data_IF_946028834304
#
_entry.id   IF_946028834304
#
_cell.length_a   1.000
_cell.length_b   1.000
_cell.length_c   1.000
_cell.angle_alpha   90.00
_cell.angle_beta   90.00
_cell.angle_gamma   90.00
#
_symmetry.space_group_name_H-M   'P 1'
#
loop_
_entity.id
_entity.type
_entity.pdbx_description
1 polymer ?
#
# COMPACT_ATOMS: atom_id res chain seq x y z
N UNK A 1 -2.86 3.37 5.29
CA UNK A 1 -2.78 2.25 6.04
C UNK A 1 -2.80 1.13 5.31
N UNK A 2 -2.12 -0.06 5.49
CA UNK A 2 -1.98 -1.35 5.19
C UNK A 2 -2.85 -2.33 5.89
N UNK A 3 -3.81 -3.22 4.96
CA UNK A 3 -4.13 -4.41 5.36
C UNK A 3 -3.67 -4.75 6.54
N UNK A 4 -2.13 -5.21 6.96
CA UNK A 4 -1.22 -5.60 7.99
C UNK A 4 -1.19 -4.87 8.93
N UNK A 5 -0.85 -3.37 8.88
CA UNK A 5 -1.14 -2.65 10.29
C UNK A 5 -2.31 -2.54 10.61
N UNK A 6 -3.67 -2.41 10.08
CA UNK A 6 -4.97 -3.06 10.94
C UNK A 6 -4.99 -4.14 11.36
N UNK A 7 -4.31 -5.31 10.60
CA UNK A 7 -4.46 -6.63 11.53
C UNK A 7 -4.10 -7.00 12.59
N UNK A 8 -2.74 -5.33 12.82
CA UNK A 8 -1.89 -5.48 14.05
C UNK A 8 -2.74 -5.17 15.04
N UNK A 9 -3.05 -3.49 15.16
CA UNK A 9 -3.72 -2.76 15.44
C UNK A 9 -5.48 -3.33 16.00
N UNK A 10 -5.99 -3.84 15.44
CA UNK A 10 -7.26 -4.19 15.56
C UNK A 10 -7.18 -5.81 16.48
N UNK A 11 -5.82 -6.58 16.11
CA UNK A 11 -5.99 -7.87 16.84
C UNK A 11 -6.80 -8.89 16.07
N UNK A 12 -7.23 -8.27 14.76
CA UNK A 12 -8.19 -9.02 13.91
C UNK A 12 -7.06 -9.92 12.69
N UNK A 13 -7.82 -11.21 12.36
CA UNK A 13 -7.10 -12.17 11.29
C UNK A 13 -7.10 -11.19 10.00
N UNK A 14 -6.04 -11.27 9.73
CA UNK A 14 -5.92 -10.41 7.59
C UNK A 14 -7.11 -10.74 6.94
N UNK A 15 -7.52 -11.78 7.23
CA UNK A 15 -8.59 -11.90 6.12
C UNK A 15 -10.09 -11.08 6.47
N UNK A 16 -10.39 -11.10 8.07
CA UNK A 16 -11.78 -10.32 8.48
C UNK A 16 -11.03 -8.92 8.42
N UNK A 17 -10.21 -8.42 8.38
CA UNK A 17 -9.70 -7.05 8.00
C UNK A 17 -9.95 -6.48 6.50
N UNK A 18 -9.57 -7.67 5.84
CA UNK A 18 -10.05 -7.46 4.50
C UNK A 18 -11.45 -7.57 4.27
N UNK A 19 -12.27 -8.20 4.73
CA UNK A 19 -13.76 -8.23 4.35
C UNK A 19 -14.34 -6.94 4.83
N UNK A 20 -13.73 -6.54 6.19
CA UNK A 20 -14.95 -5.10 6.95
C UNK A 20 -14.31 -4.39 6.29
N UNK A 21 -12.44 -4.01 5.49
CA UNK A 21 -12.47 -2.94 4.50
C UNK A 21 -13.17 -2.79 3.08
N UNK A 22 -13.42 -3.99 2.63
CA UNK A 22 -14.49 -4.19 1.73
C UNK A 22 -15.83 -3.85 1.62
N UNK A 23 -16.38 -4.36 3.38
CA UNK A 23 -18.15 -3.29 3.72
C UNK A 23 -17.99 -1.74 3.63
N UNK A 24 -16.77 -1.35 4.25
CA UNK A 24 -16.79 0.11 4.70
C UNK A 24 -16.33 0.58 2.86
N UNK A 25 -15.75 0.02 1.75
CA UNK A 25 -15.57 0.66 0.59
C UNK A 25 -17.58 0.62 0.04
N UNK A 26 -18.14 -0.60 0.37
CA UNK A 26 -19.23 -0.45 -0.64
C UNK A 26 -20.49 0.37 0.02
N UNK A 27 -19.83 0.71 1.86
CA UNK A 27 -21.04 1.85 2.58
C UNK A 27 -20.43 3.20 1.84
N UNK A 28 -19.43 3.18 0.96
CA UNK A 28 -18.71 4.52 0.98
C UNK A 28 -18.16 5.31 1.94
N UNK A 29 -17.69 4.90 3.37
CA UNK A 29 -17.14 5.04 4.30
C UNK A 29 -15.59 5.18 4.10
N UNK A 30 -14.72 4.49 3.58
CA UNK A 30 -13.62 3.87 2.93
C UNK A 30 -13.29 3.87 1.34
N UNK A 31 -11.76 4.77 0.92
CA UNK A 31 -11.58 4.29 0.02
C UNK A 31 -10.07 3.63 0.01
N UNK A 32 -9.90 2.45 -1.14
CA UNK A 32 -8.49 1.84 -0.85
C UNK A 32 -7.82 2.22 -2.20
N UNK A 33 -6.83 3.10 -2.14
CA UNK A 33 -5.74 3.94 -2.73
C UNK A 33 -5.21 2.09 -3.19
N UNK A 34 -4.79 1.81 -4.71
CA UNK A 34 -3.97 0.83 -4.72
C UNK A 34 -2.56 1.58 -5.37
N UNK A 35 -1.46 1.88 -4.39
CA UNK A 35 -0.42 2.21 -4.79
C UNK A 35 0.17 1.48 -5.70
N UNK A 36 0.55 1.67 -7.16
CA UNK A 36 1.37 0.85 -8.04
C UNK A 36 2.75 0.70 -7.56
N UNK A 37 3.29 -0.61 -7.54
CA UNK A 37 4.30 -1.13 -6.77
C UNK A 37 5.20 -0.62 -7.97
N UNK A 38 6.46 0.28 -7.61
CA UNK A 38 7.42 0.52 -8.53
C UNK A 38 7.71 -0.58 -9.02
N UNK A 39 7.77 -0.31 -10.46
CA UNK A 39 8.07 -1.79 -11.22
C UNK A 39 10.32 -1.11 -10.81
N UNK A 40 10.84 -1.57 -11.32
CA UNK A 40 12.55 -1.87 -10.57
C UNK A 40 13.15 -1.62 -12.23
N UNK A 41 12.70 -0.74 -12.83
CA UNK A 41 13.06 -0.25 -14.02
C UNK A 41 13.48 1.58 -13.61
N UNK A 42 13.58 2.07 -13.16
CA UNK A 42 14.07 3.66 -12.66
C UNK A 42 15.48 3.57 -12.14
N UNK A 43 15.94 2.56 -12.49
CA UNK A 43 17.56 2.42 -12.19
C UNK A 43 18.84 2.61 -13.58
N UNK A 44 18.11 3.15 -14.34
CA UNK A 44 19.10 3.59 -15.51
C UNK A 44 18.76 5.33 -15.91
N UNK A 45 19.73 6.02 -15.21
CA UNK A 45 20.38 7.14 -15.60
C UNK A 45 20.86 7.99 -14.38
N UNK A 46 22.07 8.08 -14.52
CA UNK A 46 22.61 9.02 -13.19
C UNK A 46 23.94 8.16 -12.30
N UNK A 47 23.97 7.64 -12.88
CA UNK A 47 25.93 7.41 -12.44
C UNK A 47 26.68 8.67 -12.40
N UNK A 48 26.77 9.00 -11.08
CA UNK A 48 27.94 10.00 -11.17
C UNK A 48 28.95 10.36 -12.20
N UNK A 49 29.53 12.10 -12.31
CA UNK A 49 30.48 12.19 -12.29
C UNK A 49 30.53 13.61 -12.08
N UNK A 50 30.87 14.14 -10.55
CA UNK A 50 31.36 15.63 -10.53
C UNK A 50 32.80 15.74 -11.33
N UNK A 51 33.26 16.09 -12.06
CA UNK A 51 34.33 16.80 -12.08
C UNK A 51 34.73 17.72 -13.23
N UNK A 52 35.34 18.94 -13.07
CA UNK A 52 35.44 19.92 -13.59
C UNK A 52 34.99 21.23 -13.97
#
# INVERSE_FOLDING_TARGET
MTARELSYILGLKPRKVREILQALRKAGLAECIIKPKKTLESFSEGKDNQQL
#
